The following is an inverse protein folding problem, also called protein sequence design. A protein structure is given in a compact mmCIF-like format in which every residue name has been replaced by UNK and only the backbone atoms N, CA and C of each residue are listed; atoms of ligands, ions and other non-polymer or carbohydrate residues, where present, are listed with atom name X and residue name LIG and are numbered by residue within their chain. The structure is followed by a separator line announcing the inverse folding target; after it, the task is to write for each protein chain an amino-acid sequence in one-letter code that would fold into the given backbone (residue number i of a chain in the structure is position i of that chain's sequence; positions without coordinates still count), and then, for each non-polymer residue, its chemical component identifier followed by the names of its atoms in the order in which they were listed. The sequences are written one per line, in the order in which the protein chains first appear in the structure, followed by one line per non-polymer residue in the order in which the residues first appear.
data_IF_509963006904
#
_entry.id   IF_509963006904
#
_cell.length_a   1.000
_cell.length_b   1.000
_cell.length_c   1.000
_cell.angle_alpha   90.00
_cell.angle_beta   90.00
_cell.angle_gamma   90.00
#
_symmetry.space_group_name_H-M   'P 1'
#
loop_
_entity.id
_entity.type
_entity.pdbx_description
1 polymer ?
#
# COMPACT_ATOMS: atom_id res chain seq x y z
N UNK A 1 23.36 -0.89 16.83
CA UNK A 1 21.21 -1.27 17.19
C UNK A 1 20.94 -0.28 15.80
N UNK A 2 20.23 -1.17 14.92
CA UNK A 2 19.69 -0.42 13.50
C UNK A 2 18.28 0.03 14.64
N UNK A 3 17.84 1.31 14.94
CA UNK A 3 16.06 1.64 15.26
C UNK A 3 15.35 1.09 14.20
N UNK A 4 14.67 -0.42 13.62
CA UNK A 4 14.08 -0.53 13.35
C UNK A 4 12.42 0.29 13.46
N UNK A 5 12.41 1.13 12.64
CA UNK A 5 11.58 2.64 12.28
C UNK A 5 10.36 1.46 11.85
N UNK A 6 9.35 2.26 13.07
CA UNK A 6 8.31 1.65 13.01
C UNK A 6 7.41 1.22 12.06
N UNK A 7 7.10 -0.41 11.88
CA UNK A 7 6.27 -0.82 10.79
C UNK A 7 5.20 -0.01 10.29
N UNK A 8 4.34 1.21 11.46
CA UNK A 8 3.10 2.03 11.22
C UNK A 8 3.51 2.83 10.34
N UNK A 9 4.73 3.27 10.15
CA UNK A 9 5.21 4.87 9.76
C UNK A 9 4.81 4.21 8.37
N UNK A 10 4.57 5.20 7.24
CA UNK A 10 4.49 5.20 5.64
C UNK A 10 6.03 5.50 5.00
N UNK A 11 6.14 4.35 4.54
CA UNK A 11 7.57 3.83 3.21
C UNK A 11 7.22 2.79 2.81
N UNK A 12 7.90 2.68 1.57
CA UNK A 12 8.30 1.72 0.40
C UNK A 12 8.48 0.23 1.31
N UNK A 13 9.66 0.55 1.89
CA UNK A 13 9.83 -0.67 3.25
C UNK A 13 8.45 -1.08 3.87
N UNK A 14 8.27 -0.41 4.58
CA UNK A 14 7.17 -0.73 5.40
C UNK A 14 6.23 -1.66 4.65
N UNK A 15 5.69 -1.00 3.63
CA UNK A 15 4.33 -1.44 2.75
C UNK A 15 4.54 -2.63 2.40
N UNK A 16 5.98 -3.00 1.86
CA UNK A 16 6.48 -4.42 0.92
C UNK A 16 6.51 -5.40 2.52
N UNK A 17 7.06 -5.04 3.80
CA UNK A 17 7.15 -5.77 4.96
C UNK A 17 5.29 -6.27 5.35
N UNK A 18 4.21 -5.24 5.09
CA UNK A 18 3.24 -5.15 5.44
C UNK A 18 2.45 -6.30 4.61
N UNK A 19 3.05 -6.18 3.09
CA UNK A 19 2.27 -6.86 2.28
C UNK A 19 2.69 -8.20 2.11
N UNK A 20 3.79 -8.83 2.76
CA UNK A 20 4.20 -10.30 3.49
C UNK A 20 3.45 -10.98 3.82
N UNK A 21 2.55 -10.31 5.03
CA UNK A 21 1.53 -10.88 5.73
C UNK A 21 0.38 -10.28 6.06
N UNK A 22 -0.16 -8.92 5.04
CA UNK A 22 -1.44 -8.39 4.89
C UNK A 22 -2.67 -9.59 4.11
N UNK A 23 -4.18 -9.64 5.17
CA UNK A 23 -5.07 -10.36 4.47
C UNK A 23 -5.07 -9.69 3.21
N UNK A 24 -5.14 -10.40 2.23
CA UNK A 24 -5.76 -10.21 0.81
C UNK A 24 -7.19 -10.66 0.63
N UNK A 25 -8.42 -9.51 0.54
CA UNK A 25 -9.25 -9.93 0.13
C UNK A 25 -10.22 -9.12 -0.87
N UNK A 26 -11.26 -9.55 -1.95
CA UNK A 26 -11.99 -8.20 -2.28
C UNK A 26 -10.96 -7.98 -3.49
N UNK A 27 -10.07 -8.27 -3.83
CA UNK A 27 -8.90 -7.58 -5.17
C UNK A 27 -8.07 -6.35 -4.14
N UNK A 28 -7.59 -6.42 -3.07
CA UNK A 28 -6.94 -5.65 -2.34
C UNK A 28 -5.75 -6.11 -1.20
N UNK A 29 -5.01 -5.86 -0.66
CA UNK A 29 -4.09 -5.95 0.74
C UNK A 29 -4.50 -4.92 1.81
N UNK A 30 -5.25 -5.34 3.09
CA UNK A 30 -5.16 -4.41 3.98
C UNK A 30 -4.22 -4.21 4.78
N UNK A 31 -3.58 -2.81 4.70
CA UNK A 31 -2.40 -2.27 5.36
C UNK A 31 -2.87 -1.41 6.74
N UNK A 32 -1.83 -1.51 7.48
CA UNK A 32 -2.34 -0.63 9.02
C UNK A 32 -0.94 0.59 8.72
N UNK A 33 -1.41 1.94 9.02
CA UNK A 33 -0.48 3.39 9.18
C UNK A 33 -0.77 4.61 9.86
N UNK A 34 -0.27 5.28 10.71
CA UNK A 34 -0.36 6.50 10.95
C UNK A 34 -0.70 7.40 9.84
N UNK A 35 -1.83 8.10 10.86
CA UNK A 35 -2.90 8.73 9.45
C UNK A 35 -2.32 10.20 9.97
N UNK A 36 -2.09 11.19 9.13
CA UNK A 36 -2.64 12.51 9.23
C UNK A 36 -3.62 13.46 9.83
N UNK A 37 -4.06 14.58 10.06
CA UNK A 37 -5.41 15.15 9.59
C UNK A 37 -6.09 15.21 8.76
N UNK A 38 -5.54 14.65 7.58
CA UNK A 38 -6.01 14.54 6.11
C UNK A 38 -6.17 13.03 5.71
N UNK A 39 -6.47 12.05 6.86
CA UNK A 39 -6.57 11.07 6.58
C UNK A 39 -5.62 10.05 5.87
N UNK A 40 -4.55 10.51 5.47
CA UNK A 40 -3.88 10.05 4.18
C UNK A 40 -2.57 9.33 5.05
N UNK A 41 -1.77 8.39 4.98
CA UNK A 41 -0.49 7.38 5.24
C UNK A 41 0.44 8.69 5.46
N UNK A 42 1.19 8.90 7.39
CA UNK A 42 2.12 9.39 7.59
C UNK A 42 3.49 8.51 7.52
N UNK A 43 4.11 9.40 7.66
CA UNK A 43 5.45 9.48 7.33
C UNK A 43 6.26 9.55 8.78
N UNK A 44 5.13 9.92 9.82
CA UNK A 44 6.30 10.25 10.68
C UNK A 44 4.55 9.58 11.94
N UNK A 45 4.75 8.65 13.49
CA UNK A 45 4.17 8.52 14.17
C UNK A 45 3.33 9.84 14.70
N UNK A 46 1.97 9.46 14.72
CA UNK A 46 0.59 10.06 14.93
C UNK A 46 -0.21 9.45 15.99
N UNK A 47 -1.33 10.23 16.71
CA UNK A 47 -1.97 9.50 17.29
C UNK A 47 -3.15 8.47 16.95
N UNK A 48 -3.09 8.71 15.25
CA UNK A 48 -4.05 7.56 14.74
C UNK A 48 -3.27 6.69 13.92
N UNK A 49 -4.11 5.45 13.92
CA UNK A 49 -3.75 4.34 12.92
C UNK A 49 -4.84 4.63 12.02
N UNK A 50 -4.52 3.83 11.03
CA UNK A 50 -5.37 3.64 9.61
C UNK A 50 -5.48 2.84 9.80
N UNK A 51 -6.79 1.64 8.47
CA UNK A 51 -6.14 1.15 7.55
C UNK A 51 -6.64 1.75 6.06
N UNK A 52 -5.36 0.82 5.21
CA UNK A 52 -5.10 1.43 3.87
C UNK A 52 -5.50 0.13 2.77
N UNK A 53 -6.15 0.54 2.05
CA UNK A 53 -6.56 -0.86 0.79
C UNK A 53 -5.85 -0.49 -0.31
N UNK A 54 -4.23 -1.38 -0.46
CA UNK A 54 -3.44 -1.57 -1.71
C UNK A 54 -4.20 -2.37 -2.58
N UNK A 55 -4.85 -1.94 -3.72
CA UNK A 55 -4.99 -2.66 -5.17
C UNK A 55 -3.51 -3.43 -5.65
N UNK A 56 -3.34 -4.17 -5.96
CA UNK A 56 -1.71 -4.58 -6.75
C UNK A 56 -1.79 -4.29 -8.21
N UNK A 57 -3.39 -3.95 -8.88
CA UNK A 57 -3.50 -3.58 -10.05
C UNK A 57 -3.27 -2.23 -10.19
N UNK A 58 -1.87 -1.86 -10.63
CA UNK A 58 -1.49 0.15 -10.40
C UNK A 58 -0.73 0.26 -9.60
N UNK A 59 -1.12 -0.61 -8.26
CA UNK A 59 -0.54 0.15 -7.11
C UNK A 59 -1.44 0.72 -6.56
N UNK A 60 -2.34 1.06 -6.49
CA UNK A 60 -3.62 2.04 -6.01
C UNK A 60 -3.40 2.13 -4.79
N UNK A 61 -3.49 2.84 -3.68
CA UNK A 61 -4.06 2.88 -2.40
C UNK A 61 -5.27 3.92 -2.34
N UNK A 62 -5.94 3.35 -1.62
CA UNK A 62 -7.58 3.91 -1.00
C UNK A 62 -7.24 3.72 0.77
N UNK A 63 -8.45 4.81 0.95
CA UNK A 63 -8.23 4.77 2.77
C UNK A 63 -9.40 4.03 3.09
N UNK A 64 -10.19 4.46 4.10
CA UNK A 64 -11.40 3.61 4.49
C UNK A 64 -12.71 3.48 4.65
N UNK A 65 -12.90 4.42 3.85
CA UNK A 65 -14.07 5.13 2.50
C UNK A 65 -13.74 4.37 1.24
N UNK A 66 -12.73 4.26 0.90
CA UNK A 66 -12.35 3.59 -0.22
C UNK A 66 -12.17 4.75 -1.60
N UNK A 67 -12.18 5.75 -0.87
CA UNK A 67 -11.32 7.15 -1.36
C UNK A 67 -10.16 7.10 -1.92
N UNK A 68 -9.80 7.73 -3.51
CA UNK A 68 -8.03 7.20 -3.98
C UNK A 68 -7.76 8.49 -3.36
N UNK A 69 -6.69 7.57 -2.68
CA UNK A 69 -5.33 8.78 -2.14
C UNK A 69 -4.24 8.69 -3.32
N UNK A 70 -3.65 7.44 -3.31
CA UNK A 70 -2.75 7.62 -4.90
C UNK A 70 -2.54 6.64 -5.20
N UNK A 71 -1.64 6.84 -6.87
CA UNK A 71 -1.38 5.66 -7.46
C UNK A 71 0.20 5.61 -7.30
N UNK A 72 0.64 4.67 -7.24
CA UNK A 72 2.15 4.18 -7.07
C UNK A 72 2.57 3.32 -7.94
N UNK A 73 2.77 3.16 -9.31
CA UNK A 73 3.33 1.89 -9.88
C UNK A 73 4.05 0.84 -9.20
N UNK A 74 5.26 1.51 -8.50
CA UNK A 74 6.31 0.07 -7.39
C UNK A 74 5.63 -0.60 -6.74
N UNK A 75 4.36 -0.25 -6.38
CA UNK A 75 3.48 -1.47 -5.67
C UNK A 75 2.48 -2.35 -6.63
N UNK A 76 2.19 -2.06 -7.84
CA UNK A 76 2.01 -3.13 -8.82
C UNK A 76 2.76 -4.26 -8.97
N UNK A 77 2.05 -5.28 -8.02
CA UNK A 77 2.54 -6.56 -7.87
C UNK A 77 2.41 -7.74 -9.43
N UNK A 78 1.38 -6.63 -10.63
CA UNK A 78 1.34 -7.64 -11.66
C UNK A 78 2.03 -6.66 -12.65
N UNK A 79 3.52 -6.42 -12.64
CA UNK A 79 4.54 -5.94 -13.28
C UNK A 79 5.17 -7.17 -14.31
N UNK A 80 4.73 -7.41 -15.30
CA UNK A 80 5.38 -8.40 -16.08
C UNK A 80 4.18 -8.99 -16.95
N UNK A 81 3.21 -8.57 -17.19
CA UNK A 81 2.22 -8.98 -18.26
C UNK A 81 2.68 -8.45 -19.48
N UNK A 82 3.33 -9.47 -20.28
CA UNK A 82 3.90 -9.18 -21.48
C UNK A 82 2.37 -9.74 -22.36
N UNK A 83 1.60 -8.93 -22.99
CA UNK A 83 0.56 -9.03 -24.33
C UNK A 83 1.34 -9.97 -24.76
N UNK A 84 -0.15 -11.06 -25.57
CA UNK A 84 0.47 -11.89 -26.19
C UNK A 84 1.06 -10.96 -27.56
N UNK A 85 2.21 -11.33 -28.31
CA UNK A 85 2.51 -10.83 -29.68
C UNK A 85 1.53 -11.01 -30.23
N UNK A 86 0.72 -10.44 -31.24
CA UNK A 86 0.02 -11.04 -32.29
C UNK A 86 0.77 -11.14 -33.18
N UNK A 87 1.17 -12.66 -33.05
CA UNK A 87 1.36 -13.28 -34.07
C UNK A 87 1.12 -12.90 -35.47
N UNK A 88 1.22 -11.87 -36.64
CA UNK A 88 0.54 -11.95 -37.80
C UNK A 88 1.23 -12.60 -38.50
#
# INVERSE_FOLDING_TARGET
MIDEADPKTFSHENVLKQLQRAEYRNGYFALEFYADERGRPSREPTARVARFYLYPSGGTLRDEQFQLLFYDSRYDTYRGFVPPKSEK
#
